data_IF_386913095996
#
_entry.id   IF_386913095996
#
_cell.length_a   1.000
_cell.length_b   1.000
_cell.length_c   1.000
_cell.angle_alpha   90.00
_cell.angle_beta   90.00
_cell.angle_gamma   90.00
#
_symmetry.space_group_name_H-M   'P 1'
#
loop_
_entity.id
_entity.type
_entity.pdbx_description
1 polymer ?
#
# COMPACT_ATOMS: atom_id res chain seq x y z
N UNK A 1 -15.51 -31.90 5.86
CA UNK A 1 -16.88 -31.02 6.61
C UNK A 1 -16.52 -29.81 5.83
N UNK A 2 -17.89 -29.98 4.63
CA UNK A 2 -17.96 -28.51 4.25
C UNK A 2 -18.48 -27.46 4.59
N UNK A 3 -18.15 -26.31 4.95
CA UNK A 3 -18.65 -25.83 4.88
C UNK A 3 -18.82 -24.29 4.31
N UNK A 4 -20.60 -24.44 3.78
CA UNK A 4 -20.86 -23.28 2.63
C UNK A 4 -20.96 -21.86 2.86
N UNK A 5 -19.94 -21.12 2.45
CA UNK A 5 -20.25 -19.59 3.21
C UNK A 5 -21.03 -19.23 2.28
N UNK A 6 -22.64 -18.70 2.59
CA UNK A 6 -22.96 -17.41 2.04
C UNK A 6 -22.55 -16.20 2.33
N UNK A 7 -22.92 -15.82 0.75
CA UNK A 7 -22.82 -14.12 0.66
C UNK A 7 -23.70 -13.79 1.12
N UNK A 8 -23.34 -12.91 2.24
CA UNK A 8 -24.23 -11.48 2.50
C UNK A 8 -23.90 -10.36 1.97
N UNK A 9 -24.68 -9.98 0.66
CA UNK A 9 -24.50 -8.51 0.07
C UNK A 9 -25.45 -7.53 1.12
N UNK A 10 -24.60 -7.23 2.11
CA UNK A 10 -25.23 -5.92 2.45
C UNK A 10 -24.97 -4.85 1.61
N UNK A 11 -26.38 -4.32 0.85
CA UNK A 11 -26.37 -3.82 -0.22
C UNK A 11 -26.86 -2.00 1.04
N UNK A 12 -25.51 -1.14 1.20
CA UNK A 12 -26.07 -0.02 2.10
C UNK A 12 -26.46 0.73 0.81
N UNK A 13 -27.82 1.29 1.62
CA UNK A 13 -28.50 2.29 1.06
C UNK A 13 -28.54 4.03 1.06
N UNK A 14 -27.65 4.41 0.15
CA UNK A 14 -27.40 5.64 -0.30
C UNK A 14 -28.28 6.98 -0.19
N UNK A 15 -28.78 6.82 1.10
CA UNK A 15 -30.20 8.26 1.24
C UNK A 15 -29.31 9.71 0.72
N UNK A 16 -29.54 9.47 -0.63
CA UNK A 16 -29.54 11.18 -0.79
C UNK A 16 -30.19 11.94 -0.38
N UNK A 17 -29.82 12.43 0.54
CA UNK A 17 -30.77 13.66 1.02
C UNK A 17 -30.68 14.88 0.45
N UNK A 18 -31.98 14.50 -0.44
CA UNK A 18 -32.23 16.48 -1.31
C UNK A 18 -32.66 17.11 -0.12
N UNK A 19 -31.71 18.61 -0.56
CA UNK A 19 -31.71 19.61 0.20
C UNK A 19 -33.09 20.24 -0.29
N UNK A 20 -33.84 20.05 0.97
CA UNK A 20 -35.08 21.05 1.28
C UNK A 20 -34.47 22.16 1.57
N UNK A 21 -35.25 23.51 0.85
CA UNK A 21 -34.99 24.70 0.60
C UNK A 21 -35.70 25.26 2.16
N UNK A 22 -34.92 26.35 2.57
CA UNK A 22 -36.00 27.12 3.41
C UNK A 22 -37.29 27.70 3.45
N UNK A 23 -38.17 27.26 4.45
CA UNK A 23 -39.08 27.94 4.27
C UNK A 23 -38.76 29.39 4.72
N UNK A 24 -39.11 30.31 4.01
CA UNK A 24 -38.96 32.08 3.91
C UNK A 24 -39.89 31.99 5.88
N UNK A 25 -39.25 32.49 7.05
CA UNK A 25 -39.79 33.31 7.47
C UNK A 25 -40.03 34.77 7.28
N UNK A 26 -41.08 35.48 7.64
CA UNK A 26 -41.27 36.45 7.34
C UNK A 26 -41.30 37.66 8.65
N UNK A 27 -39.75 37.91 9.10
CA UNK A 27 -39.57 38.62 10.63
C UNK A 27 -38.46 39.46 9.92
N UNK A 28 -38.13 40.00 9.21
CA UNK A 28 -37.63 41.19 8.38
C UNK A 28 -37.68 42.93 8.44
N UNK A 29 -37.09 43.36 9.57
CA UNK A 29 -37.91 44.76 9.48
C UNK A 29 -36.41 45.87 8.53
N UNK A 30 -37.27 46.10 7.52
CA UNK A 30 -36.40 46.86 6.75
C UNK A 30 -36.14 48.13 7.34
N UNK A 31 -34.71 48.38 7.55
CA UNK A 31 -34.37 49.62 8.12
C UNK A 31 -32.72 49.80 7.25
N UNK A 32 -33.19 50.96 6.39
CA UNK A 32 -32.21 52.07 5.42
C UNK A 32 -30.66 50.99 4.44
N UNK A 33 -31.18 50.23 3.35
CA UNK A 33 -30.31 49.77 2.55
C UNK A 33 -29.44 48.46 2.95
N UNK A 34 -30.11 47.78 3.54
CA UNK A 34 -29.97 46.34 3.42
C UNK A 34 -31.10 45.37 4.83
N UNK A 35 -31.80 44.14 4.24
CA UNK A 35 -32.09 43.41 5.20
C UNK A 35 -31.52 42.53 6.16
N UNK A 36 -31.65 43.21 7.68
CA UNK A 36 -31.22 42.76 8.92
C UNK A 36 -31.51 41.55 9.06
N UNK A 37 -30.95 40.12 9.72
CA UNK A 37 -31.35 38.99 10.10
C UNK A 37 -31.00 39.50 11.51
N UNK A 38 -32.82 39.32 12.13
CA UNK A 38 -31.92 39.39 13.33
C UNK A 38 -31.46 38.20 14.25
N UNK A 39 -31.39 37.01 14.07
CA UNK A 39 -30.88 35.63 14.25
C UNK A 39 -30.69 35.16 13.05
N UNK A 40 -29.25 34.41 13.29
CA UNK A 40 -28.37 33.41 12.34
C UNK A 40 -28.07 32.59 13.13
N UNK A 41 -28.78 31.67 13.21
CA UNK A 41 -27.79 29.76 14.40
C UNK A 41 -28.06 29.01 13.31
N UNK A 42 -26.56 28.22 13.32
CA UNK A 42 -26.19 27.26 12.64
C UNK A 42 -25.22 26.51 13.41
N UNK A 43 -25.06 24.92 12.59
CA UNK A 43 -24.13 24.07 13.36
C UNK A 43 -23.01 23.99 12.61
N UNK A 44 -21.89 23.89 12.54
CA UNK A 44 -20.66 23.38 12.16
C UNK A 44 -20.85 21.96 12.29
N UNK A 45 -20.14 21.12 11.32
CA UNK A 45 -19.61 19.32 11.57
C UNK A 45 -18.68 19.24 10.57
N UNK A 46 -17.75 18.57 11.00
CA UNK A 46 -16.86 17.92 10.12
C UNK A 46 -17.62 17.40 9.00
N UNK A 47 -17.38 17.77 7.55
CA UNK A 47 -17.57 16.66 6.19
C UNK A 47 -17.02 15.42 6.25
N UNK A 48 -16.26 15.26 6.94
CA UNK A 48 -15.51 13.71 7.46
C UNK A 48 -16.52 12.63 8.43
N UNK A 49 -16.73 13.05 9.08
CA UNK A 49 -17.45 12.78 9.78
C UNK A 49 -18.76 12.48 10.36
N UNK A 50 -19.07 13.64 10.20
CA UNK A 50 -20.22 14.54 10.71
C UNK A 50 -20.57 14.87 12.02
N UNK A 51 -19.12 15.19 12.49
CA UNK A 51 -19.59 14.91 14.07
C UNK A 51 -19.64 16.75 14.23
N UNK A 52 -19.92 17.52 15.37
CA UNK A 52 -19.71 18.85 15.76
C UNK A 52 -18.49 19.28 15.74
N UNK A 53 -17.85 19.92 14.87
CA UNK A 53 -17.05 21.10 15.60
C UNK A 53 -17.22 22.02 16.43
N UNK A 54 -16.27 21.92 17.53
CA UNK A 54 -16.54 22.81 18.65
C UNK A 54 -15.43 23.35 18.96
N UNK A 55 -15.25 25.46 19.19
CA UNK A 55 -14.37 25.90 19.13
C UNK A 55 -14.24 26.34 17.71
N UNK A 56 -14.86 26.05 16.66
CA UNK A 56 -14.80 26.80 15.23
C UNK A 56 -15.07 28.48 15.24
N UNK A 57 -14.17 28.96 14.69
CA UNK A 57 -14.47 30.37 14.88
C UNK A 57 -15.27 31.12 13.57
N UNK A 58 -16.06 31.81 14.07
CA UNK A 58 -17.14 32.19 13.09
C UNK A 58 -16.48 33.86 13.15
N UNK A 59 -15.84 34.08 11.85
CA UNK A 59 -15.18 35.66 11.17
C UNK A 59 -16.60 36.55 10.40
N UNK A 60 -16.11 37.76 11.21
CA UNK A 60 -17.06 38.54 9.98
C UNK A 60 -16.48 39.21 7.99
N UNK A 61 -16.81 39.58 7.19
CA UNK A 61 -16.12 39.77 6.69
C UNK A 61 -14.96 40.99 6.61
N UNK A 62 -14.84 41.52 7.47
CA UNK A 62 -13.86 42.26 8.73
C UNK A 62 -12.49 41.61 9.06
N UNK A 63 -12.95 40.25 8.95
CA UNK A 63 -11.85 39.48 9.99
C UNK A 63 -12.42 39.46 11.28
N UNK A 64 -12.99 40.48 11.69
CA UNK A 64 -13.29 40.11 13.00
C UNK A 64 -14.34 38.98 13.66
N UNK A 65 -14.07 38.81 14.73
CA UNK A 65 -14.43 37.28 15.69
C UNK A 65 -16.04 37.70 15.94
N UNK A 66 -16.80 36.82 15.51
CA UNK A 66 -17.77 37.63 16.01
C UNK A 66 -18.89 36.38 16.94
N UNK A 67 -18.47 34.39 16.83
CA UNK A 67 -18.52 33.74 18.08
C UNK A 67 -17.43 32.78 17.27
N UNK A 68 -17.75 32.01 18.36
CA UNK A 68 -17.51 30.45 18.74
C UNK A 68 -18.40 29.39 18.62
N UNK A 69 -18.16 28.20 18.16
CA UNK A 69 -19.37 27.32 18.56
C UNK A 69 -18.81 26.50 19.44
N UNK A 70 -20.00 26.03 20.38
CA UNK A 70 -20.24 25.62 21.40
C UNK A 70 -19.48 23.71 21.48
N UNK A 71 -20.20 23.02 22.21
CA UNK A 71 -20.01 21.85 22.72
C UNK A 71 -20.93 20.96 21.63
N UNK A 72 -22.02 21.33 21.17
CA UNK A 72 -22.45 20.58 20.13
C UNK A 72 -22.56 21.21 18.61
N UNK A 73 -21.17 21.96 18.40
CA UNK A 73 -21.16 22.29 17.71
C UNK A 73 -22.07 24.02 16.68
N UNK A 74 -22.96 24.69 17.90
CA UNK A 74 -23.80 25.67 17.30
C UNK A 74 -22.93 26.56 17.91
N UNK A 75 -23.45 27.86 16.60
CA UNK A 75 -23.29 29.10 17.42
C UNK A 75 -24.65 29.79 17.08
N UNK A 76 -24.38 30.91 17.62
CA UNK A 76 -25.47 32.10 17.36
C UNK A 76 -25.45 33.41 17.27
N UNK A 77 -25.86 34.58 16.08
CA UNK A 77 -25.05 35.61 15.86
C UNK A 77 -26.53 36.53 15.56
N UNK A 78 -26.17 37.83 16.17
CA UNK A 78 -27.51 38.47 16.44
C UNK A 78 -27.21 40.03 15.71
N UNK A 79 -28.28 40.38 14.44
CA UNK A 79 -27.95 41.62 13.69
C UNK A 79 -27.14 41.70 13.02
N UNK A 80 -27.09 40.56 11.75
CA UNK A 80 -25.82 40.52 10.79
C UNK A 80 -26.79 40.56 9.35
N UNK A 81 -26.12 41.62 8.54
CA UNK A 81 -26.85 42.11 7.68
C UNK A 81 -26.97 40.77 6.38
N UNK A 82 -27.84 40.78 5.79
CA UNK A 82 -28.13 39.44 5.09
C UNK A 82 -26.92 39.77 3.78
N UNK A 83 -26.12 40.86 3.24
CA UNK A 83 -24.70 40.91 2.29
C UNK A 83 -23.70 40.83 3.05
N UNK A 84 -23.59 40.49 4.04
CA UNK A 84 -22.32 40.22 4.53
C UNK A 84 -21.57 39.09 4.72
N UNK A 85 -20.58 38.52 4.59
CA UNK A 85 -20.14 37.09 4.52
C UNK A 85 -19.24 37.12 5.98
N UNK A 86 -19.51 35.27 6.10
CA UNK A 86 -19.25 34.90 7.35
C UNK A 86 -18.16 33.91 6.68
N UNK A 87 -16.93 33.95 7.39
CA UNK A 87 -15.77 33.49 7.85
C UNK A 87 -15.81 32.16 8.28
N UNK A 88 -15.85 30.78 8.28
CA UNK A 88 -15.88 29.74 9.42
C UNK A 88 -14.63 29.08 8.87
N UNK A 89 -13.94 29.22 10.27
CA UNK A 89 -12.57 28.73 10.32
C UNK A 89 -12.19 27.75 11.45
N UNK A 90 -11.44 26.89 11.48
CA UNK A 90 -10.88 25.77 12.22
C UNK A 90 -10.16 25.28 12.39
N UNK A 91 -8.69 25.34 13.17
CA UNK A 91 -7.35 24.44 13.00
C UNK A 91 -7.49 23.57 12.29
N UNK A 92 -6.72 22.97 11.26
CA UNK A 92 -7.10 21.77 10.57
C UNK A 92 -7.87 21.63 9.32
N UNK A 93 -9.01 22.96 9.48
CA UNK A 93 -9.66 22.43 7.98
C UNK A 93 -9.92 23.40 7.45
N UNK A 94 -10.50 23.11 6.29
CA UNK A 94 -10.54 24.29 5.68
C UNK A 94 -11.63 25.54 5.70
N UNK A 95 -11.13 26.75 5.53
CA UNK A 95 -11.87 27.86 5.42
C UNK A 95 -13.41 28.35 4.66
N UNK A 96 -14.08 27.81 5.06
CA UNK A 96 -15.51 28.31 4.47
C UNK A 96 -16.30 29.37 4.30
N UNK A 97 -16.50 30.29 3.05
CA UNK A 97 -17.14 31.90 3.27
C UNK A 97 -18.29 31.52 2.64
N UNK A 98 -19.65 31.56 3.57
CA UNK A 98 -20.69 31.95 3.02
C UNK A 98 -21.56 32.93 3.51
N UNK A 99 -22.33 33.02 2.46
CA UNK A 99 -23.80 34.19 3.03
C UNK A 99 -24.65 34.21 4.32
N UNK A 100 -25.05 34.67 5.45
CA UNK A 100 -25.60 34.86 6.63
C UNK A 100 -27.45 33.92 6.38
N UNK A 101 -27.78 32.79 6.69
CA UNK A 101 -28.95 32.00 6.46
C UNK A 101 -29.57 31.99 8.06
N UNK A 102 -30.69 32.07 8.14
CA UNK A 102 -31.62 32.07 9.69
C UNK A 102 -30.74 30.65 10.41
N UNK A 103 -30.74 29.09 9.42
CA UNK A 103 -30.53 28.33 9.77
C UNK A 103 -29.58 27.96 8.99
N UNK A 104 -28.09 27.86 9.49
CA UNK A 104 -27.30 27.02 8.60
C UNK A 104 -26.87 26.03 9.18
N UNK A 105 -26.17 25.14 8.08
CA UNK A 105 -25.15 23.98 8.61
C UNK A 105 -24.40 23.80 7.42
N UNK A 106 -23.09 24.28 8.45
CA UNK A 106 -21.46 24.14 7.90
C UNK A 106 -21.09 23.00 7.83
N UNK A 107 -20.70 22.04 6.63
CA UNK A 107 -19.29 21.17 6.72
C UNK A 107 -17.78 21.58 5.89
N UNK A 108 -17.20 21.45 7.43
CA UNK A 108 -15.67 21.99 6.97
C UNK A 108 -14.83 20.39 6.53
N UNK A 109 -14.54 20.55 5.86
CA UNK A 109 -13.92 19.82 5.12
C UNK A 109 -12.15 19.75 5.89
N UNK A 110 -11.29 18.58 6.02
CA UNK A 110 -9.97 18.84 6.40
C UNK A 110 -8.78 19.27 5.49
N UNK A 111 -8.28 19.90 5.91
CA UNK A 111 -7.53 21.14 5.15
C UNK A 111 -6.02 20.21 4.43
N UNK A 112 -6.29 19.38 3.38
CA UNK A 112 -5.77 18.02 2.98
C UNK A 112 -4.57 18.25 2.28
N UNK A 113 -4.38 20.18 1.77
CA UNK A 113 -3.07 21.02 1.37
C UNK A 113 -2.00 21.20 2.04
N UNK A 114 -1.85 21.38 3.52
CA UNK A 114 -0.90 20.89 4.36
C UNK A 114 -0.20 19.59 4.45
N UNK A 115 -1.00 18.65 3.91
CA UNK A 115 0.28 17.50 3.91
C UNK A 115 1.71 17.84 2.65
N UNK A 116 0.96 18.22 1.77
CA UNK A 116 1.99 18.35 0.42
C UNK A 116 3.16 19.43 0.82
N UNK A 117 2.73 20.54 1.77
CA UNK A 117 4.20 21.58 1.73
C UNK A 117 5.04 20.86 2.87
N UNK A 118 5.01 19.73 3.23
CA UNK A 118 5.71 19.04 4.37
C UNK A 118 6.81 17.86 3.78
N UNK A 119 8.09 17.73 3.72
CA UNK A 119 9.00 16.62 3.25
C UNK A 119 8.97 15.79 5.28
N UNK A 120 8.81 14.67 5.15
CA UNK A 120 9.20 13.81 6.70
C UNK A 120 10.63 13.11 5.90
N UNK A 121 11.17 13.47 7.24
CA UNK A 121 12.37 12.85 7.15
C UNK A 121 12.87 11.58 7.81
N UNK A 122 11.55 11.30 8.47
CA UNK A 122 11.39 10.21 9.69
C UNK A 122 12.19 10.70 11.11
N UNK A 123 12.98 11.19 11.48
CA UNK A 123 13.10 12.66 12.20
C UNK A 123 12.42 13.82 12.52
N UNK A 124 12.34 14.59 11.71
CA UNK A 124 11.87 15.59 11.62
C UNK A 124 11.39 16.12 10.46
N UNK A 125 10.40 16.68 10.47
CA UNK A 125 8.93 17.09 9.81
C UNK A 125 9.43 18.77 9.45
N UNK A 126 10.05 18.73 7.68
CA UNK A 126 10.17 20.34 7.22
C UNK A 126 9.37 21.13 6.31
N UNK A 127 9.28 21.73 6.57
CA UNK A 127 8.75 22.70 4.84
C UNK A 127 9.01 22.08 3.74
N UNK A 128 8.35 22.11 2.82
CA UNK A 128 9.04 21.76 1.39
C UNK A 128 10.32 22.64 1.01
N UNK A 129 9.99 24.36 1.11
CA UNK A 129 10.21 25.43 0.73
C UNK A 129 11.69 25.44 1.24
N UNK A 130 12.11 24.64 2.57
CA UNK A 130 13.13 24.67 3.11
C UNK A 130 14.12 23.54 3.10
N UNK A 131 13.50 22.71 2.17
CA UNK A 131 14.31 21.02 2.14
C UNK A 131 15.42 21.43 0.71
N UNK A 132 16.34 21.24 0.94
CA UNK A 132 17.48 22.00 -0.24
C UNK A 132 17.55 20.63 -1.09
N UNK A 133 17.17 19.04 -0.43
CA UNK A 133 17.16 17.92 -0.78
C UNK A 133 16.13 17.73 -1.72
N UNK A 134 16.74 16.35 -3.16
CA UNK A 134 15.44 15.67 -3.80
C UNK A 134 14.79 14.98 -3.22
N UNK A 135 13.76 15.12 -2.86
CA UNK A 135 12.52 14.32 -2.29
C UNK A 135 11.46 13.89 -3.10
N UNK A 136 11.18 12.53 -2.78
CA UNK A 136 10.05 12.00 -3.50
C UNK A 136 8.74 11.76 -2.96
N UNK A 137 7.78 12.29 -2.76
CA UNK A 137 6.77 11.87 -1.17
C UNK A 137 5.42 11.34 -2.12
N UNK A 138 5.55 9.88 -2.27
CA UNK A 138 4.25 9.35 -2.50
C UNK A 138 3.07 9.03 -1.53
N UNK A 139 1.88 9.25 -1.42
CA UNK A 139 0.24 9.14 -0.64
C UNK A 139 0.24 7.08 -0.46
N UNK A 140 -0.07 7.22 0.43
CA UNK A 140 -0.93 5.53 0.59
C UNK A 140 -1.50 5.19 -0.24
N UNK A 141 -2.85 6.08 -0.37
CA UNK A 141 -3.21 5.86 -1.72
C UNK A 141 -3.01 5.63 -2.92
N UNK A 142 -1.66 5.99 -3.30
CA UNK A 142 -1.21 6.18 -4.86
C UNK A 142 -1.00 4.92 -4.62
N UNK A 143 -0.39 3.85 -3.63
CA UNK A 143 0.83 3.04 -3.43
C UNK A 143 -0.12 2.31 -4.02
N UNK A 144 -1.50 2.04 -3.69
CA UNK A 144 -3.09 1.27 -3.89
C UNK A 144 -3.48 0.74 -5.91
N UNK A 145 -3.19 2.08 -6.40
CA UNK A 145 -3.24 2.45 -7.45
C UNK A 145 -2.30 1.26 -8.62
N UNK A 146 -0.99 1.13 -8.00
CA UNK A 146 -0.45 0.09 -9.05
C UNK A 146 0.20 -1.10 -8.39
N UNK A 147 -0.10 -1.30 -7.03
CA UNK A 147 -0.45 -2.86 -6.87
C UNK A 147 -0.64 -2.48 -5.14
N UNK A 148 -1.75 -3.43 -4.92
CA UNK A 148 -2.13 -4.19 -3.93
C UNK A 148 -1.24 -5.26 -2.67
N UNK A 149 -0.22 -5.69 -3.78
CA UNK A 149 0.28 -6.97 -2.90
C UNK A 149 1.80 -6.58 -2.48
N UNK A 150 2.70 -5.70 -3.28
CA UNK A 150 3.74 -5.51 -3.14
C UNK A 150 4.05 -4.25 -3.68
N UNK A 151 4.61 -3.32 -1.83
CA UNK A 151 4.64 -2.02 -1.45
C UNK A 151 6.02 -1.58 -2.63
N UNK A 152 6.70 -2.23 -2.79
CA UNK A 152 8.23 -2.27 -3.33
C UNK A 152 8.42 -1.77 -4.21
N UNK A 153 7.09 -2.86 -5.88
CA UNK A 153 6.73 -2.69 -6.91
C UNK A 153 5.55 -0.96 -6.99
N UNK A 154 5.00 -0.82 -6.12
CA UNK A 154 4.72 0.05 -6.00
C UNK A 154 5.47 1.58 -6.23
N UNK A 155 6.46 1.36 -5.32
CA UNK A 155 7.41 2.33 -4.97
C UNK A 155 8.44 2.76 -6.38
N UNK A 156 8.94 1.37 -6.88
CA UNK A 156 9.19 1.29 -8.12
C UNK A 156 8.35 2.10 -9.20
N UNK A 157 7.31 1.84 -9.43
CA UNK A 157 6.96 2.38 -10.82
C UNK A 157 6.62 4.21 -9.99
N UNK A 158 6.79 4.47 -9.12
CA UNK A 158 6.11 6.09 -8.70
C UNK A 158 7.03 6.47 -8.88
N UNK A 159 8.38 6.38 -8.55
CA UNK A 159 9.79 6.93 -8.16
C UNK A 159 10.88 6.31 -9.55
N UNK A 160 10.80 7.61 -10.11
CA UNK A 160 12.34 7.48 -11.09
C UNK A 160 13.66 7.15 -10.61
N UNK A 161 14.44 6.30 -11.13
CA UNK A 161 15.80 5.91 -10.58
C UNK A 161 15.80 5.06 -9.16
N UNK A 162 14.46 4.42 -8.66
CA UNK A 162 14.25 3.73 -7.97
C UNK A 162 13.99 2.37 -8.96
N UNK A 163 15.10 0.80 -8.70
CA UNK A 163 14.97 0.12 -9.55
C UNK A 163 14.68 -1.45 -9.12
N UNK A 164 14.06 -2.26 -9.19
CA UNK A 164 13.49 -3.42 -8.70
C UNK A 164 14.17 -4.43 -9.36
N UNK A 165 15.05 -4.94 -9.23
CA UNK A 165 15.85 -6.39 -10.07
C UNK A 165 14.84 -7.37 -9.42
N UNK A 166 13.95 -7.72 -11.06
CA UNK A 166 13.73 -8.84 -10.89
C UNK A 166 14.41 -10.16 -10.94
N UNK A 167 14.53 -11.08 -10.14
CA UNK A 167 14.95 -12.38 -9.60
C UNK A 167 14.05 -13.58 -10.47
N UNK A 168 14.60 -13.56 -12.37
CA UNK A 168 13.81 -14.41 -12.86
C UNK A 168 13.72 -15.60 -12.47
N UNK A 169 14.40 -16.78 -11.91
CA UNK A 169 15.31 -17.42 -11.39
C UNK A 169 14.35 -18.20 -10.12
N UNK A 170 14.09 -17.41 -9.28
CA UNK A 170 12.54 -17.03 -8.32
C UNK A 170 11.44 -16.93 -8.93
N UNK A 171 10.66 -16.40 -10.37
CA UNK A 171 9.95 -16.73 -10.93
C UNK A 171 8.82 -15.47 -10.05
N UNK A 172 7.54 -16.80 -9.53
CA UNK A 172 6.49 -15.70 -8.58
C UNK A 172 6.68 -16.34 -7.24
N UNK A 173 7.63 -16.60 -6.71
CA UNK A 173 7.69 -16.79 -5.75
C UNK A 173 7.77 -16.15 -4.33
N UNK A 174 7.01 -16.58 -3.59
CA UNK A 174 6.33 -15.18 -2.50
C UNK A 174 7.42 -15.18 -2.02
N UNK A 175 8.22 -15.76 -1.55
CA UNK A 175 9.31 -15.71 -0.44
C UNK A 175 10.69 -15.12 -0.89
N UNK A 176 10.80 -14.84 -2.52
CA UNK A 176 12.01 -14.08 -3.34
C UNK A 176 11.61 -12.82 -2.24
N UNK A 177 12.45 -12.00 -2.24
CA UNK A 177 12.90 -10.69 -1.77
C UNK A 177 12.75 -9.93 -2.53
N UNK A 178 12.72 -8.54 -3.18
CA UNK A 178 12.75 -7.73 -4.13
C UNK A 178 14.15 -7.27 -4.14
N UNK A 179 15.27 -7.18 -4.56
CA UNK A 179 16.57 -6.40 -4.90
C UNK A 179 16.53 -4.91 -5.40
N UNK A 180 16.47 -4.34 -4.06
CA UNK A 180 15.99 -2.56 -4.38
C UNK A 180 17.56 -2.08 -4.33
N UNK A 181 17.64 -1.30 -5.87
CA UNK A 181 18.63 0.04 -6.39
C UNK A 181 18.29 1.12 -6.29
N UNK A 182 19.07 1.87 -5.97
CA UNK A 182 18.95 3.20 -5.95
C UNK A 182 20.33 4.16 -6.51
N UNK A 183 19.73 4.74 -8.01
CA UNK A 183 21.23 5.17 -8.40
C UNK A 183 22.40 4.60 -9.30
N UNK A 184 22.10 3.09 -9.46
CA UNK A 184 22.56 2.32 -9.73
C UNK A 184 23.18 1.29 -8.40
N UNK A 185 24.34 0.54 -9.61
CA UNK A 185 25.39 -0.07 -7.69
C UNK A 185 26.46 0.64 -7.43
N UNK A 186 26.32 1.30 -6.65
CA UNK A 186 27.64 1.61 -6.11
C UNK A 186 28.83 0.86 -5.58
N UNK A 187 28.72 -0.27 -5.60
CA UNK A 187 29.97 -1.75 -5.16
C UNK A 187 29.50 -2.76 -5.79
N UNK A 188 30.82 -3.27 -6.27
CA UNK A 188 30.69 -4.25 -7.04
C UNK A 188 30.46 -5.29 -5.84
N UNK A 189 29.45 -6.00 -6.51
CA UNK A 189 29.09 -7.14 -5.05
C UNK A 189 29.72 -8.12 -6.05
N UNK A 190 30.46 -8.53 -5.15
CA UNK A 190 31.92 -9.78 -5.56
C UNK A 190 31.10 -10.77 -4.61
N UNK A 191 29.86 -10.80 -4.24
CA UNK A 191 29.53 -12.05 -4.06
C UNK A 191 29.30 -13.04 -5.27
N UNK A 192 29.65 -13.75 -5.49
CA UNK A 192 29.28 -14.76 -6.94
C UNK A 192 28.72 -16.15 -7.04
N UNK A 193 28.17 -16.12 -6.07
CA UNK A 193 26.81 -16.83 -5.38
C UNK A 193 25.36 -16.68 -5.08
N UNK A 194 25.05 -15.26 -6.53
CA UNK A 194 23.39 -15.53 -6.06
C UNK A 194 22.12 -16.75 -6.38
N UNK A 195 22.95 -17.17 -7.09
CA UNK A 195 22.37 -18.48 -7.37
C UNK A 195 22.02 -19.27 -6.07
N UNK A 196 22.85 -19.91 -5.23
CA UNK A 196 22.59 -21.03 -3.92
C UNK A 196 22.13 -20.16 -2.87
N UNK A 197 22.30 -18.33 -2.96
CA UNK A 197 21.63 -17.57 -1.25
C UNK A 197 20.08 -17.28 -1.27
N UNK A 198 19.64 -17.12 -2.91
CA UNK A 198 18.28 -17.51 -3.02
C UNK A 198 17.50 -18.02 -2.71
N UNK A 199 18.19 -19.76 -2.54
CA UNK A 199 17.42 -20.90 -1.78
C UNK A 199 18.17 -21.17 -0.47
N UNK A 200 18.55 -20.20 0.14
CA UNK A 200 18.58 -20.17 1.66
C UNK A 200 18.51 -19.42 2.55
N UNK A 201 17.40 -18.45 2.30
CA UNK A 201 16.75 -17.86 3.06
C UNK A 201 17.99 -17.20 4.19
N UNK A 202 19.10 -17.03 3.50
CA UNK A 202 20.15 -16.00 4.60
C UNK A 202 19.72 -13.94 4.45
N UNK A 203 19.85 -13.34 5.47
CA UNK A 203 19.36 -12.12 5.23
C UNK A 203 20.71 -11.62 4.86
N UNK A 204 20.87 -11.28 3.43
CA UNK A 204 22.30 -10.50 3.14
C UNK A 204 21.65 -9.43 3.27
N UNK A 205 22.98 -8.54 4.04
CA UNK A 205 21.79 -6.87 3.62
C UNK A 205 23.00 -6.63 2.13
N UNK A 206 22.52 -6.67 1.30
CA UNK A 206 22.33 -6.43 -0.17
C UNK A 206 23.19 -4.91 0.22
N UNK A 207 24.53 -4.75 -0.47
CA UNK A 207 25.39 -3.82 -0.49
C UNK A 207 24.87 -2.63 -1.07
N UNK A 208 23.74 -2.40 -1.91
CA UNK A 208 23.52 -1.38 -2.76
C UNK A 208 21.81 -1.07 -2.61
N UNK A 209 21.45 -2.01 -1.01
CA UNK A 209 19.99 -1.35 -0.77
C UNK A 209 19.99 -0.25 0.03
N UNK A 210 18.88 0.88 -0.37
CA UNK A 210 18.80 1.81 0.67
C UNK A 210 18.18 1.64 1.71
N UNK A 211 18.56 2.12 3.04
CA UNK A 211 18.34 2.28 4.04
C UNK A 211 16.59 2.72 4.39
N UNK A 212 15.97 1.67 4.91
CA UNK A 212 14.55 1.96 5.17
C UNK A 212 14.36 2.32 6.34
N UNK A 213 13.05 2.91 6.69
CA UNK A 213 12.78 3.62 8.13
C UNK A 213 11.43 3.68 7.91
N UNK A 214 10.60 3.07 9.14
CA UNK A 214 9.72 3.07 9.38
C UNK A 214 9.05 4.14 10.81
N UNK A 215 8.24 5.04 10.75
CA UNK A 215 7.85 5.73 12.22
C UNK A 215 8.91 6.46 12.87
N UNK A 216 10.72 6.30 12.30
CA UNK A 216 11.69 6.69 12.90
C UNK A 216 13.02 5.65 12.88
N UNK A 217 12.09 4.09 12.94
CA UNK A 217 13.26 2.65 13.21
C UNK A 217 13.33 1.94 11.91
N UNK A 218 14.75 1.92 11.78
CA UNK A 218 15.13 0.92 10.61
C UNK A 218 14.28 -0.70 10.36
N UNK A 219 13.82 -0.60 9.78
CA UNK A 219 13.13 -2.25 9.31
C UNK A 219 13.66 -2.75 7.75
N UNK A 220 13.94 -3.95 8.28
CA UNK A 220 14.04 -5.24 7.17
C UNK A 220 13.32 -4.87 5.78
N UNK A 221 13.76 -5.37 4.65
CA UNK A 221 13.44 -5.39 3.31
C UNK A 221 11.92 -6.14 3.51
N UNK A 222 12.05 -7.64 4.03
CA UNK A 222 11.01 -8.32 4.83
C UNK A 222 9.91 -8.06 5.20
N UNK A 223 10.24 -6.90 5.82
CA UNK A 223 9.28 -6.37 7.01
C UNK A 223 8.35 -5.33 6.05
N UNK A 224 9.31 -4.50 4.88
CA UNK A 224 7.96 -3.85 4.10
C UNK A 224 8.25 -4.82 3.00
N UNK A 225 8.11 -5.94 2.46
CA UNK A 225 7.75 -7.13 1.47
C UNK A 225 6.39 -7.20 2.14
N UNK A 226 6.44 -7.41 3.50
CA UNK A 226 5.00 -7.84 4.12
C UNK A 226 3.99 -6.73 4.73
N UNK A 227 4.39 -5.74 4.34
CA UNK A 227 3.59 -4.59 5.05
C UNK A 227 2.41 -4.58 4.14
N UNK A 228 1.22 -3.93 5.02
CA UNK A 228 0.36 -3.48 4.40
C UNK A 228 0.18 -2.39 3.57
N UNK A 229 -0.13 -2.20 2.08
CA UNK A 229 -0.24 -0.69 2.25
C UNK A 229 -1.46 0.08 2.82
N UNK A 230 -2.66 -0.66 3.35
CA UNK A 230 -3.42 0.26 4.13
C UNK A 230 -3.15 0.54 5.31
N UNK A 231 -1.73 0.35 6.16
CA UNK A 231 -0.98 1.19 7.07
C UNK A 231 -0.45 2.30 6.88
N UNK A 232 0.20 2.54 5.47
CA UNK A 232 0.84 3.36 5.21
C UNK A 232 0.09 5.03 4.72
N UNK A 233 0.43 5.81 5.56
CA UNK A 233 0.00 7.38 5.25
C UNK A 233 0.99 7.65 3.86
N UNK A 234 2.25 7.74 3.89
CA UNK A 234 3.25 8.57 3.00
C UNK A 234 4.63 7.59 3.18
N UNK A 235 5.00 7.60 1.50
CA UNK A 235 6.42 7.42 1.62
C UNK A 235 7.14 8.48 0.93
N UNK A 236 8.46 8.83 1.68
CA UNK A 236 9.47 9.88 1.65
C UNK A 236 10.49 9.33 0.58
N UNK A 237 11.05 9.68 -0.14
CA UNK A 237 12.77 8.67 -0.55
C UNK A 237 13.64 10.10 -1.03
N UNK A 238 14.30 9.58 0.00
CA UNK A 238 15.27 10.58 -0.03
C UNK A 238 16.86 10.41 -0.97
N UNK A 239 17.03 11.02 -2.09
CA UNK A 239 17.58 10.51 -3.05
C UNK A 239 19.25 11.08 -2.56
N UNK A 240 19.33 12.89 -2.22
CA UNK A 240 20.87 13.21 -2.03
C UNK A 240 21.26 13.26 -1.11
N UNK A 241 22.56 13.51 -1.26
CA UNK A 241 23.49 13.23 0.24
C UNK A 241 22.98 13.97 1.23
N UNK A 242 22.76 15.32 0.86
CA UNK A 242 21.68 16.68 1.77
C UNK A 242 20.75 15.73 2.62
N UNK A 243 19.78 15.09 1.83
CA UNK A 243 18.55 14.69 2.38
C UNK A 243 19.24 12.89 3.03
N UNK A 244 20.11 12.43 3.00
CA UNK A 244 20.68 11.72 3.89
C UNK A 244 21.44 11.74 4.30
N UNK A 245 21.79 12.59 4.45
CA UNK A 245 22.96 13.65 5.58
C UNK A 245 22.73 13.07 7.32
N UNK A 246 21.11 12.46 7.49
CA UNK A 246 21.09 12.57 9.07
C UNK A 246 21.21 11.45 9.18
N UNK A 247 21.16 10.27 8.31
CA UNK A 247 21.25 9.05 8.72
C UNK A 247 22.90 8.36 8.54
N UNK A 248 23.80 9.23 8.26
CA UNK A 248 25.39 8.70 8.15
C UNK A 248 25.68 8.32 6.90
N UNK A 249 26.78 7.32 7.01
CA UNK A 249 27.14 6.15 6.03
C UNK A 249 26.04 5.22 5.45
N UNK A 250 25.41 4.95 6.44
CA UNK A 250 24.19 3.88 5.83
C UNK A 250 23.32 4.57 5.18
N UNK A 251 23.24 5.44 4.76
CA UNK A 251 22.20 6.03 3.90
C UNK A 251 22.89 6.54 2.41
N UNK A 252 23.69 5.92 2.47
CA UNK A 252 24.72 6.34 0.49
C UNK A 252 24.58 5.65 -0.15
N UNK A 253 22.76 4.36 -0.04
CA UNK A 253 22.25 4.28 -1.16
C UNK A 253 20.90 4.68 -1.40
N UNK A 254 20.69 5.82 -0.15
CA UNK A 254 19.69 6.81 -0.17
C UNK A 254 18.48 5.99 1.01
N UNK A 255 17.80 6.63 0.99
CA UNK A 255 16.74 6.48 2.51
C UNK A 255 15.47 6.02 1.75
N UNK A 256 14.58 5.69 2.29
CA UNK A 256 13.29 5.04 2.06
C UNK A 256 12.30 5.48 3.50
N UNK A 257 11.55 6.63 3.57
CA UNK A 257 10.79 6.72 4.78
C UNK A 257 9.73 6.72 4.93
N UNK A 258 8.94 5.97 5.72
CA UNK A 258 7.62 5.42 5.59
C UNK A 258 6.97 5.81 6.96
N UNK A 259 6.09 6.27 6.72
CA UNK A 259 4.88 6.89 7.48
C UNK A 259 3.64 6.17 7.89
N UNK A 260 3.62 5.54 8.83
CA UNK A 260 2.39 5.27 9.08
C UNK A 260 1.03 5.91 9.76
N UNK A 261 -0.29 5.29 8.79
CA UNK A 261 -1.50 6.13 9.40
C UNK A 261 -1.50 6.43 10.64
N UNK A 262 -1.71 7.71 11.22
CA UNK A 262 -2.11 7.59 12.90
C UNK A 262 -4.26 7.84 12.62
N UNK A 263 -4.15 7.18 14.08
CA UNK A 263 -5.91 7.32 14.79
C UNK A 263 -6.34 8.41 14.16
N UNK A 264 -7.83 8.01 14.11
CA UNK A 264 -8.43 9.14 13.94
C UNK A 264 -8.88 9.25 14.91
N UNK A 265 -9.70 10.43 15.75
CA UNK A 265 -10.33 11.15 16.31
C UNK A 265 -11.78 11.02 16.35
N UNK A 266 -12.39 10.70 16.46
CA UNK A 266 -13.89 10.62 16.54
C UNK A 266 -14.41 9.10 17.30
N UNK A 267 -15.83 8.54 16.75
CA UNK A 267 -16.55 7.31 17.31
C UNK A 267 -15.88 5.95 16.58
N UNK A 268 -15.84 5.28 17.52
CA UNK A 268 -15.42 3.81 17.01
C UNK A 268 -15.59 3.52 15.68
N UNK A 269 -14.53 3.59 15.11
CA UNK A 269 -14.77 2.82 13.01
C UNK A 269 -14.15 1.45 13.43
N UNK A 270 -14.85 0.29 12.46
CA UNK A 270 -14.67 -0.93 12.37
C UNK A 270 -14.64 -0.66 10.60
N UNK A 271 -13.35 -1.07 10.21
CA UNK A 271 -12.98 -1.36 8.45
C UNK A 271 -12.70 -2.83 8.24
N UNK A 272 -13.37 -3.16 7.26
CA UNK A 272 -13.03 -4.13 6.69
C UNK A 272 -12.26 -4.50 5.10
N UNK A 273 -11.54 -4.92 5.25
CA UNK A 273 -10.49 -4.58 3.60
C UNK A 273 -10.50 -6.02 3.16
N UNK A 274 -11.13 -6.80 2.26
CA UNK A 274 -10.63 -7.76 1.51
C UNK A 274 -9.62 -8.15 -0.03
N UNK A 275 -9.62 -8.76 -0.05
CA UNK A 275 -8.38 -8.41 -1.50
C UNK A 275 -8.73 -10.20 -1.83
N UNK A 276 -8.96 -10.32 -3.04
CA UNK A 276 -8.46 -11.70 -3.73
C UNK A 276 -7.62 -11.04 -5.08
N UNK A 277 -6.66 -12.11 -5.14
CA UNK A 277 -5.27 -12.21 -6.41
C UNK A 277 -5.59 -13.40 -7.15
N UNK A 278 -5.70 -12.92 -8.47
CA UNK A 278 -5.36 -14.10 -8.98
C UNK A 278 -4.14 -14.37 -10.56
N UNK A 279 -3.58 -15.19 -10.00
CA UNK A 279 -1.99 -15.35 -10.84
C UNK A 279 -1.92 -16.39 -11.40
N UNK A 280 -1.97 -16.66 -12.70
CA UNK A 280 -2.27 -17.74 -13.36
C UNK A 280 -0.48 -17.88 -14.46
N UNK A 281 -0.15 -18.95 -14.35
CA UNK A 281 1.30 -18.79 -15.47
C UNK A 281 1.11 -18.87 -16.96
N UNK A 282 2.31 -17.43 -17.34
CA UNK A 282 2.05 -17.54 -19.19
C UNK A 282 2.87 -18.07 -19.28
N UNK A 283 2.53 -19.30 -20.27
CA UNK A 283 3.59 -20.10 -20.80
C UNK A 283 3.72 -20.34 -22.51
N UNK A 284 3.20 -19.08 -23.00
CA UNK A 284 3.01 -19.01 -24.32
C UNK A 284 4.57 -18.09 -24.84
N UNK A 285 5.21 -18.09 -23.71
CA UNK A 285 6.46 -16.97 -24.39
C UNK A 285 7.58 -18.24 -24.68
N UNK A 286 7.28 -19.67 -24.28
CA UNK A 286 8.45 -20.65 -24.10
C UNK A 286 7.65 -21.66 -25.02
N UNK A 287 8.37 -21.08 -26.84
CA UNK A 287 8.58 -22.38 -27.80
C UNK A 287 9.40 -23.59 -27.59
N UNK A 288 9.18 -24.77 -26.99
CA UNK A 288 9.82 -25.81 -26.84
C UNK A 288 8.84 -26.79 -27.66
N UNK A 289 10.27 -27.40 -28.38
CA UNK A 289 10.03 -28.46 -29.23
C UNK A 289 9.29 -29.44 -28.56
N UNK A 290 7.72 -30.25 -29.66
CA UNK A 290 7.34 -31.69 -28.69
C UNK A 290 8.37 -32.61 -28.64
N UNK A 291 7.54 -34.38 -28.14
CA UNK A 291 8.17 -35.27 -28.16
C UNK A 291 8.90 -35.32 -29.61
N UNK A 292 7.94 -35.82 -30.74
CA UNK A 292 8.65 -35.66 -32.28
C UNK A 292 9.92 -35.36 -32.36
N UNK A 293 9.89 -33.56 -32.51
CA UNK A 293 10.85 -32.65 -32.83
C UNK A 293 12.03 -32.58 -31.72
N UNK A 294 12.55 -32.77 -31.01
CA UNK A 294 13.29 -33.09 -29.80
C UNK A 294 13.75 -34.39 -30.39
N UNK A 295 13.25 -35.08 -30.32
CA UNK A 295 13.80 -36.82 -31.01
C UNK A 295 14.79 -36.65 -32.46
N UNK A 296 13.33 -36.02 -33.44
CA UNK A 296 13.80 -35.37 -34.75
C UNK A 296 15.31 -34.82 -34.63
N UNK A 297 15.63 -33.87 -34.16
CA UNK A 297 16.15 -32.83 -33.73
C UNK A 297 17.62 -33.75 -33.40
N UNK A 298 17.80 -34.44 -32.30
CA UNK A 298 18.74 -35.08 -31.41
C UNK A 298 19.21 -36.05 -32.00
N UNK A 299 18.18 -36.53 -33.24
CA UNK A 299 19.03 -37.86 -34.79
C UNK A 299 19.50 -36.78 -35.73
N UNK A 300 19.01 -35.61 -36.06
CA UNK A 300 20.20 -34.88 -36.70
C UNK A 300 20.89 -34.45 -36.68
N UNK A 301 21.64 -34.13 -35.29
CA UNK A 301 22.43 -33.67 -34.35
C UNK A 301 23.47 -34.85 -34.27
N UNK A 302 23.20 -35.95 -34.81
CA UNK A 302 24.11 -37.08 -34.61
C UNK A 302 24.37 -37.42 -33.26
N UNK A 303 23.07 -37.33 -32.59
CA UNK A 303 23.47 -37.46 -30.68
C UNK A 303 23.58 -39.35 -30.47
N UNK A 304 22.37 -39.49 -31.69
CA UNK A 304 22.91 -41.44 -31.53
C UNK A 304 23.90 -42.58 -32.56
N UNK A 305 24.28 -41.70 -33.29
CA UNK A 305 25.61 -42.11 -33.65
C UNK A 305 26.41 -42.39 -32.83
N UNK A 306 27.05 -44.19 -32.99
CA UNK A 306 28.15 -44.57 -31.90
C UNK A 306 29.22 -43.99 -32.34
N UNK A 307 29.98 -43.47 -31.34
CA UNK A 307 31.55 -42.75 -30.54
C UNK A 307 32.50 -44.11 -30.28
N UNK A 308 32.33 -45.14 -30.56
CA UNK A 308 32.72 -46.42 -30.18
C UNK A 308 32.88 -46.68 -28.71
N UNK A 309 31.70 -46.20 -27.58
CA UNK A 309 31.37 -46.20 -26.52
C UNK A 309 30.60 -47.62 -25.72
N UNK A 310 30.61 -47.71 -25.02
CA UNK A 310 29.90 -49.03 -24.07
C UNK A 310 27.97 -48.94 -24.27
N UNK A 311 27.77 -48.08 -24.23
CA UNK A 311 26.28 -47.52 -24.55
C UNK A 311 25.80 -47.97 -25.68
N UNK A 312 24.93 -48.35 -26.35
CA UNK A 312 24.23 -48.83 -27.69
C UNK A 312 23.27 -47.55 -27.12
N UNK A 313 23.74 -46.36 -28.21
CA UNK A 313 22.89 -45.52 -28.02
C UNK A 313 21.92 -45.81 -29.66
N UNK A 314 22.09 -46.45 -30.23
CA UNK A 314 20.61 -46.98 -31.03
C UNK A 314 19.38 -47.55 -30.32
N UNK A 315 20.06 -48.22 -29.04
CA UNK A 315 18.78 -48.85 -28.30
C UNK A 315 18.71 -47.49 -27.51
N UNK A 316 19.28 -47.17 -27.16
CA UNK A 316 18.43 -45.72 -26.58
C UNK A 316 17.29 -44.46 -27.12
N UNK A 317 17.98 -44.80 -28.82
CA UNK A 317 17.30 -44.26 -29.64
C UNK A 317 15.89 -45.06 -29.66
N UNK A 318 15.91 -46.29 -30.22
CA UNK A 318 14.54 -46.98 -29.98
C UNK A 318 13.36 -46.79 -28.98
N UNK A 319 14.18 -46.90 -27.54
CA UNK A 319 13.03 -46.57 -26.71
C UNK A 319 12.53 -45.47 -26.64
N UNK A 320 13.47 -44.39 -26.99
CA UNK A 320 12.65 -43.09 -27.09
C UNK A 320 11.72 -42.75 -27.82
N UNK A 321 12.61 -43.41 -28.93
CA UNK A 321 11.04 -43.50 -30.16
C UNK A 321 9.75 -44.18 -29.73
N UNK A 322 10.02 -45.54 -29.25
CA UNK A 322 8.43 -46.33 -28.47
C UNK A 322 7.63 -45.15 -27.81
N UNK A 323 8.45 -44.76 -26.68
CA UNK A 323 7.93 -43.57 -26.15
C UNK A 323 7.10 -42.50 -26.88
N UNK A 324 7.25 -41.91 -27.93
CA UNK A 324 6.88 -41.13 -29.01
C UNK A 324 5.92 -41.73 -29.64
N UNK A 325 6.18 -42.75 -30.00
CA UNK A 325 5.12 -43.56 -30.95
C UNK A 325 4.03 -44.09 -30.32
N UNK A 326 4.18 -44.43 -28.91
CA UNK A 326 2.77 -44.80 -27.31
C UNK A 326 2.31 -43.22 -27.22
N UNK A 327 2.54 -41.95 -28.03
CA UNK A 327 1.73 -40.52 -27.57
C UNK A 327 2.61 -40.10 -25.98
N UNK A 328 3.84 -40.35 -25.58
CA UNK A 328 4.63 -39.35 -24.69
C UNK A 328 4.56 -38.29 -25.16
N UNK A 329 4.05 -37.23 -24.92
CA UNK A 329 4.62 -35.81 -25.12
C UNK A 329 4.29 -35.36 -23.56
N UNK A 330 5.29 -35.04 -22.88
CA UNK A 330 5.28 -34.01 -21.62
C UNK A 330 5.60 -32.62 -21.93
N UNK A 331 4.86 -32.20 -21.32
CA UNK A 331 4.92 -30.81 -21.17
C UNK A 331 5.02 -30.32 -19.65
N UNK A 332 6.97 -30.52 -19.87
CA UNK A 332 7.14 -30.64 -17.94
C UNK A 332 7.47 -29.26 -17.02
N UNK A 333 6.78 -28.17 -18.01
CA UNK A 333 6.64 -26.65 -17.91
C UNK A 333 5.45 -26.33 -17.10
N UNK A 334 4.78 -27.17 -17.17
CA UNK A 334 2.96 -27.38 -16.93
C UNK A 334 3.21 -27.97 -15.46
N UNK A 335 4.25 -28.92 -15.67
CA UNK A 335 3.94 -29.64 -14.15
C UNK A 335 3.76 -29.69 -12.89
N UNK A 336 5.24 -28.22 -12.74
CA UNK A 336 5.30 -27.76 -11.17
C UNK A 336 4.18 -27.05 -10.95
N UNK A 337 3.40 -26.20 -11.68
CA UNK A 337 2.95 -24.98 -11.84
C UNK A 337 1.42 -25.25 -11.32
N UNK A 338 0.77 -23.81 -11.15
CA UNK A 338 -0.95 -24.21 -10.50
C UNK A 338 -1.37 -22.53 -10.88
N UNK A 339 -2.64 -22.25 -10.91
CA UNK A 339 -2.91 -21.42 -11.13
C UNK A 339 -2.98 -21.31 -9.38
N UNK A 340 -2.58 -19.47 -8.86
CA UNK A 340 -2.69 -18.85 -7.42
C UNK A 340 -3.80 -18.15 -7.13
N UNK A 341 -4.44 -18.40 -5.60
CA UNK A 341 -5.24 -17.61 -5.76
C UNK A 341 -5.05 -16.79 -4.24
N UNK A 342 -4.53 -15.57 -4.45
CA UNK A 342 -4.44 -14.91 -2.92
C UNK A 342 -5.34 -13.96 -2.42
N UNK A 343 -4.90 -14.33 -1.50
CA UNK A 343 -6.20 -13.70 -0.14
C UNK A 343 -5.42 -12.76 1.02
N UNK A 344 -6.23 -11.47 1.14
CA UNK A 344 -5.66 -10.65 1.91
C UNK A 344 -6.97 -9.98 2.79
N UNK A 345 -7.11 -10.14 3.86
CA UNK A 345 -8.15 -10.12 4.44
C UNK A 345 -7.60 -8.88 6.16
N UNK A 346 -8.26 -7.51 5.95
CA UNK A 346 -7.76 -6.68 7.39
C UNK A 346 -8.79 -6.27 8.20
N UNK A 347 -9.00 -6.12 9.49
CA UNK A 347 -9.81 -5.33 10.02
C UNK A 347 -9.47 -4.39 11.11
N UNK A 348 -9.61 -3.42 10.87
CA UNK A 348 -9.38 -2.52 11.85
C UNK A 348 -10.70 -1.73 12.32
N UNK A 349 -10.07 -1.42 13.53
CA UNK A 349 -10.88 -0.63 14.97
C UNK A 349 -9.87 0.78 14.90
N UNK A 350 -10.39 1.76 14.72
CA UNK A 350 -9.89 2.64 15.32
C UNK A 350 -11.36 3.77 16.07
N UNK A 351 -10.20 4.75 16.67
CA UNK A 351 -11.39 5.76 17.29
C UNK A 351 -10.57 6.71 18.53
N UNK A 352 -11.43 7.33 19.41
CA UNK A 352 -10.99 8.49 20.69
C UNK A 352 -11.50 9.30 20.27
N UNK A 353 -10.97 10.58 21.42
CA UNK A 353 -11.08 11.59 21.17
C UNK A 353 -9.47 12.41 21.08
N UNK A 354 -9.75 14.20 21.34
CA UNK A 354 -8.59 14.76 20.59
C UNK A 354 -6.91 14.45 21.68
N UNK A 355 -7.89 13.89 23.38
CA UNK A 355 -6.72 13.92 23.98
C UNK A 355 -6.06 11.90 24.04
N UNK A 356 -7.22 11.17 23.83
CA UNK A 356 -6.63 9.71 23.50
C UNK A 356 -7.13 9.07 22.38
N UNK A 357 -6.37 8.21 21.56
CA UNK A 357 -6.86 7.99 20.42
C UNK A 357 -5.83 6.49 20.29
N UNK A 358 -6.76 5.76 19.51
CA UNK A 358 -6.00 4.13 19.36
C UNK A 358 -6.42 3.64 17.87
N UNK A 359 -5.74 3.08 17.47
CA UNK A 359 -6.30 2.11 16.42
C UNK A 359 -5.74 0.39 16.87
N UNK A 360 -6.18 -0.70 16.26
CA UNK A 360 -6.29 -2.08 16.48
C UNK A 360 -6.58 -2.05 15.11
N UNK A 361 -5.21 -3.00 14.68
CA UNK A 361 -5.61 -3.97 13.12
C UNK A 361 -4.98 -5.22 13.22
N UNK A 362 -5.83 -5.86 12.51
CA UNK A 362 -5.53 -7.15 12.67
C UNK A 362 -5.61 -7.58 10.88
N UNK A 363 -4.83 -7.98 10.34
CA UNK A 363 -4.32 -8.42 9.18
C UNK A 363 -3.92 -10.54 8.61
N UNK A 364 -4.39 -10.53 7.84
CA UNK A 364 -4.13 -12.12 7.54
C UNK A 364 -4.45 -12.20 6.12
N UNK A 365 -2.92 -12.06 5.70
CA UNK A 365 -2.51 -12.35 4.21
C UNK A 365 -1.69 -13.63 3.77
N UNK A 366 -2.41 -14.70 2.87
CA UNK A 366 -2.43 -15.94 2.42
C UNK A 366 -2.42 -15.85 0.93
N UNK A 367 -0.65 -16.13 0.78
CA UNK A 367 0.06 -15.58 -0.84
C UNK A 367 0.60 -16.80 -1.30
N UNK A 368 -0.23 -18.16 -1.55
CA UNK A 368 0.47 -19.33 -2.42
C UNK A 368 1.19 -18.54 -3.46
N UNK A 369 2.11 -19.78 -3.62
CA UNK A 369 2.74 -19.46 -4.92
C UNK A 369 2.15 -19.88 -6.40
N UNK A 370 2.62 -19.70 -7.76
CA UNK A 370 2.26 -20.41 -8.63
C UNK A 370 3.37 -21.35 -8.82
N UNK A 371 4.56 -22.06 -8.02
CA UNK A 371 4.90 -22.72 -8.12
C UNK A 371 4.33 -23.68 -7.13
N UNK A 372 4.07 -24.64 -7.10
CA UNK A 372 3.29 -26.05 -6.19
C UNK A 372 4.44 -26.12 -5.05
N UNK A 373 3.47 -26.25 -3.87
CA UNK A 373 3.69 -26.51 -2.43
C UNK A 373 4.70 -25.02 -1.86
N UNK A 374 4.71 -24.19 -2.93
CA UNK A 374 5.34 -22.72 -2.55
C UNK A 374 4.25 -21.43 -1.90
N UNK A 375 4.57 -20.59 -1.13
CA UNK A 375 3.52 -20.19 -0.59
C UNK A 375 4.16 -19.44 0.94
N UNK A 376 3.40 -18.06 1.78
CA UNK A 376 3.68 -17.20 2.45
C UNK A 376 2.69 -16.98 3.18
N UNK A 377 2.57 -17.16 4.33
CA UNK A 377 1.39 -16.88 5.13
C UNK A 377 1.57 -15.68 6.36
N UNK A 378 0.94 -14.76 6.45
CA UNK A 378 1.36 -13.37 7.14
C UNK A 378 0.41 -12.74 7.72
N UNK A 379 0.54 -13.31 9.32
CA UNK A 379 -0.83 -12.96 10.29
C UNK A 379 -0.22 -11.53 11.19
N UNK A 380 -0.36 -10.32 10.78
CA UNK A 380 -0.31 -9.08 11.26
C UNK A 380 -1.18 -8.48 12.56
N UNK A 381 -0.77 -8.29 13.91
CA UNK A 381 -1.49 -7.53 15.34
C UNK A 381 -1.06 -6.55 15.08
N UNK A 382 -1.52 -5.47 15.19
CA UNK A 382 -0.87 -4.22 15.54
C UNK A 382 -2.33 -3.39 16.68
N UNK A 383 -1.39 -2.67 17.47
CA UNK A 383 -1.98 -1.52 18.43
C UNK A 383 -1.21 -0.81 18.42
N UNK A 384 -1.72 0.58 17.90
CA UNK A 384 -1.41 2.34 18.03
C UNK A 384 -2.55 3.09 19.33
N UNK A 385 -1.54 3.21 20.17
CA UNK A 385 -2.21 4.79 21.03
C UNK A 385 -1.45 5.77 21.04
N UNK A 386 -2.38 7.01 20.71
CA UNK A 386 -1.63 8.55 21.13
C UNK A 386 -2.10 8.48 22.01
N UNK A 387 -1.64 9.41 22.91
CA UNK A 387 -2.06 10.23 23.99
C UNK A 387 -1.40 11.48 24.21
N UNK A 388 -2.35 12.92 23.99
CA UNK A 388 -1.89 14.31 24.19
C UNK A 388 -2.11 14.60 25.38
N UNK A 389 -1.23 15.44 26.05
CA UNK A 389 -1.49 15.89 27.25
C UNK A 389 -0.20 17.40 27.01
N UNK A 390 -1.35 18.59 26.96
CA UNK A 390 -0.68 19.35 26.54
C UNK A 390 -0.02 20.08 25.66
N UNK A 391 1.61 19.82 25.73
CA UNK A 391 2.01 20.16 24.86
C UNK A 391 3.10 18.86 24.61
N UNK A 392 2.39 17.68 25.18
CA UNK A 392 3.58 16.08 25.79
C UNK A 392 2.72 15.10 24.25
N UNK A 393 3.33 14.81 23.06
CA UNK A 393 2.51 13.26 22.85
C UNK A 393 3.16 12.31 23.12
N UNK A 394 2.37 11.53 23.37
CA UNK A 394 2.67 10.14 23.96
C UNK A 394 2.51 8.94 22.74
N UNK A 395 3.67 8.73 21.57
CA UNK A 395 3.30 8.00 20.63
C UNK A 395 3.44 6.24 21.55
N UNK A 396 2.93 5.08 21.19
CA UNK A 396 3.10 3.83 21.03
C UNK A 396 2.36 3.42 20.11
N UNK A 397 3.36 2.10 19.43
CA UNK A 397 2.72 1.08 18.77
C UNK A 397 3.12 -0.72 18.92
N UNK A 398 2.69 -1.16 18.76
CA UNK A 398 3.14 -2.50 19.06
C UNK A 398 2.50 -3.04 18.27
N UNK A 399 3.12 -4.10 17.34
CA UNK A 399 3.47 -4.85 16.36
C UNK A 399 3.91 -6.09 16.27
N UNK A 400 2.96 -7.27 16.06
CA UNK A 400 3.51 -8.67 16.00
C UNK A 400 3.08 -8.95 14.98
N UNK A 401 4.11 -9.99 14.29
CA UNK A 401 3.82 -10.38 13.25
C UNK A 401 4.21 -11.82 13.42
N UNK A 402 3.30 -12.63 12.52
CA UNK A 402 3.53 -14.26 12.49
C UNK A 402 3.53 -14.40 11.36
N UNK A 403 5.09 -14.93 10.27
CA UNK A 403 4.73 -15.55 9.17
C UNK A 403 5.32 -16.89 8.82
N UNK A 404 4.59 -17.32 8.19
CA UNK A 404 5.18 -18.77 8.08
C UNK A 404 5.11 -18.95 5.93
N UNK A 405 6.40 -19.59 5.79
CA UNK A 405 7.18 -19.60 4.57
C UNK A 405 7.46 -21.35 4.03
N UNK A 406 7.41 -21.32 3.17
CA UNK A 406 6.99 -23.16 2.59
C UNK A 406 7.52 -22.36 1.03
N UNK A 407 8.77 -23.75 0.58
CA UNK A 407 9.47 -23.32 -0.63
C UNK A 407 9.00 -24.19 -1.38
N UNK A 408 8.95 -24.37 -2.47
CA UNK A 408 8.67 -25.40 -3.43
C UNK A 408 9.57 -26.68 -3.59
N UNK A 409 9.33 -27.70 -3.28
CA UNK A 409 9.61 -29.08 -3.66
C UNK A 409 10.01 -29.26 -4.66
N UNK A 410 9.62 -28.50 -5.53
CA UNK A 410 9.80 -29.07 -7.01
C UNK A 410 11.31 -28.04 -7.62
N UNK A 411 12.25 -27.76 -7.15
CA UNK A 411 13.08 -26.86 -7.13
C UNK A 411 13.05 -25.73 -7.63
N UNK A 412 13.78 -25.60 -9.17
CA UNK A 412 13.77 -24.38 -9.62
C UNK A 412 13.07 -24.31 -11.01
N UNK A 413 12.25 -23.13 -11.32
CA UNK A 413 11.23 -23.67 -12.88
C UNK A 413 12.78 -24.24 -13.62
N UNK A 414 13.52 -23.45 -14.06
CA UNK A 414 14.82 -23.61 -14.77
C UNK A 414 14.85 -24.84 -15.22
N UNK A 415 14.72 -25.90 -14.02
CA UNK A 415 15.37 -27.38 -14.39
C UNK A 415 14.40 -27.85 -15.65
N UNK A 416 13.00 -27.54 -15.40
CA UNK A 416 12.26 -28.27 -16.13
C UNK A 416 12.04 -27.78 -17.43
N UNK A 417 13.01 -26.62 -17.94
CA UNK A 417 13.11 -26.50 -19.30
C UNK A 417 13.71 -27.23 -19.90
N UNK A 418 14.63 -28.21 -18.82
CA UNK A 418 15.81 -28.86 -20.22
C UNK A 418 15.33 -30.45 -20.15
N UNK A 419 13.96 -30.64 -19.47
CA UNK A 419 13.70 -32.19 -19.59
C UNK A 419 13.22 -32.47 -20.74
N UNK A 420 13.12 -33.51 -21.52
CA UNK A 420 12.98 -34.04 -22.24
C UNK A 420 11.74 -34.60 -22.40
N UNK A 421 10.77 -34.08 -23.17
CA UNK A 421 8.90 -34.36 -23.39
C UNK A 421 8.58 -35.92 -23.74
N UNK A 422 9.81 -36.82 -24.36
CA UNK A 422 9.48 -38.24 -24.65
C UNK A 422 9.65 -39.05 -23.31
N UNK A 423 10.33 -37.87 -22.09
CA UNK A 423 9.86 -38.81 -21.13
C UNK A 423 8.59 -38.66 -19.52
N UNK A 424 8.47 -39.68 -19.40
CA UNK A 424 6.97 -39.65 -18.63
C UNK A 424 7.19 -39.22 -16.77
#
# INVERSE_FOLDING_TARGET
>A
MIASLMMLSVACPTQYALAQQPQSNKDAKELGGGKILTTVEGVVVSAEDGLPVIGASILGSDDKALAVTDENGRFHLTNIPTNYKLKISYIGLTTVEMTPAANMKVALHSDSKRLDDVVVTGMFNRKKEGFTGSAVTIKGEDLKKFSTNNIAKSISALTPGLNIMENNLAGSNPNSLPDMRMRGGANMDLSTSSEVQAVQGEYETYANQPLLIMDGFEISIQTLSDLDPDRVASIVILKDAAATAIYGSRAANGVIVIESKTPKPGKIWVTYGGEMRVEAPDLTAYNLMNAKEKLDAEYKAGVYIDGGETIDRWKLYQSKLQNVLSGVDTYWLSKPLRTSIQQRHTVTLEGGDEALRYRMYVGYNNSPGVMKNSGRDVLTGMLDFQYRMKKVLLKNSITIDNSTANESNYGSFSQYTKLNPYLT
#
